data_IF_745358887184
#
_entry.id   IF_745358887184
#
_cell.length_a   1.000
_cell.length_b   1.000
_cell.length_c   1.000
_cell.angle_alpha   90.00
_cell.angle_beta   90.00
_cell.angle_gamma   90.00
#
_symmetry.space_group_name_H-M   'P 1'
#
loop_
_entity.id
_entity.type
_entity.pdbx_description
1 polymer ?
#
# COMPACT_ATOMS: atom_id res chain seq x y z
N UNK A 1 27.65 20.52 6.06
CA UNK A 1 26.44 20.16 5.79
C UNK A 1 25.31 21.57 6.17
N UNK A 2 24.66 22.36 5.92
CA UNK A 2 23.87 23.01 6.20
C UNK A 2 22.73 23.22 5.82
N UNK A 3 21.80 23.47 6.84
CA UNK A 3 20.23 22.96 7.07
C UNK A 3 19.82 24.39 6.99
N UNK A 4 18.39 24.74 6.33
CA UNK A 4 17.50 25.94 6.88
C UNK A 4 16.52 25.80 7.08
N UNK A 5 15.91 24.60 6.97
CA UNK A 5 14.66 24.14 7.88
C UNK A 5 14.67 22.80 8.10
N UNK A 6 13.57 22.47 9.42
CA UNK A 6 13.92 21.25 9.86
C UNK A 6 12.36 21.08 10.68
N UNK A 7 11.57 19.83 10.52
CA UNK A 7 10.78 19.01 11.18
C UNK A 7 11.24 18.52 12.07
N UNK A 8 10.79 18.55 13.39
CA UNK A 8 11.28 17.43 14.45
C UNK A 8 10.11 16.97 14.91
N UNK A 9 9.93 16.15 14.82
CA UNK A 9 8.65 15.05 15.50
C UNK A 9 8.95 14.33 17.00
N UNK A 10 10.07 14.09 17.27
CA UNK A 10 10.64 13.54 18.93
C UNK A 10 12.08 12.90 18.57
N UNK A 11 13.05 12.67 19.81
CA UNK A 11 14.44 12.29 19.51
C UNK A 11 14.42 11.33 18.57
N UNK A 12 15.25 11.27 17.56
CA UNK A 12 16.04 10.95 16.56
C UNK A 12 15.07 10.73 15.57
N UNK A 13 13.54 11.45 15.06
CA UNK A 13 12.61 11.75 13.94
C UNK A 13 12.61 12.89 13.53
N UNK A 14 13.23 13.02 12.46
CA UNK A 14 13.22 14.43 11.93
C UNK A 14 13.49 14.52 10.38
N UNK A 15 13.15 15.27 9.92
CA UNK A 15 13.10 16.24 8.58
C UNK A 15 14.12 17.54 8.56
N UNK A 16 15.26 17.18 7.77
CA UNK A 16 15.69 18.37 7.70
C UNK A 16 15.92 19.12 6.02
N UNK A 17 15.88 20.08 5.44
CA UNK A 17 16.46 20.63 4.65
C UNK A 17 17.72 21.27 4.13
N UNK A 18 18.40 20.61 3.53
CA UNK A 18 20.18 20.67 3.15
C UNK A 18 19.91 21.43 2.03
N UNK A 19 20.76 22.56 2.31
CA UNK A 19 20.58 23.80 0.91
C UNK A 19 22.09 23.98 0.62
N UNK A 20 23.07 22.97 1.39
CA UNK A 20 24.76 23.44 0.99
C UNK A 20 25.27 21.79 1.66
N UNK A 21 26.32 20.80 0.90
CA UNK A 21 26.91 19.99 1.46
C UNK A 21 28.21 20.40 0.73
N UNK A 22 29.20 20.51 1.87
CA UNK A 22 30.73 20.39 1.48
C UNK A 22 31.20 21.70 0.62
N UNK A 23 30.11 22.96 0.72
CA UNK A 23 30.40 24.06 -0.43
C UNK A 23 29.57 23.70 -0.86
N UNK A 24 29.13 23.28 -2.06
CA UNK A 24 28.00 22.65 -2.78
C UNK A 24 26.49 23.17 -2.89
N UNK A 25 26.13 23.99 -2.75
CA UNK A 25 24.51 24.43 -3.40
C UNK A 25 23.50 23.19 -3.74
N UNK A 26 22.71 22.73 -2.76
CA UNK A 26 21.99 21.56 -3.21
C UNK A 26 20.85 21.44 -2.16
N UNK A 27 19.46 20.75 -3.10
CA UNK A 27 18.21 20.96 -2.29
C UNK A 27 17.76 19.82 -2.22
N UNK A 28 18.44 19.08 -1.09
CA UNK A 28 17.90 17.79 -0.39
C UNK A 28 17.05 17.52 1.15
N UNK A 29 16.59 16.34 1.28
CA UNK A 29 15.65 16.11 2.21
C UNK A 29 16.65 15.28 2.80
N UNK A 30 17.49 15.35 4.14
CA UNK A 30 17.55 14.72 5.11
C UNK A 30 16.53 13.98 6.10
N UNK A 31 15.87 13.03 5.90
CA UNK A 31 15.26 12.07 7.04
C UNK A 31 15.48 11.40 7.83
N UNK A 32 15.05 11.42 9.04
CA UNK A 32 15.60 10.31 9.84
C UNK A 32 14.42 9.69 11.14
N UNK A 33 14.37 8.11 11.09
CA UNK A 33 13.05 8.05 12.20
C UNK A 33 12.02 7.74 11.85
N UNK A 34 11.63 8.83 10.58
CA UNK A 34 10.01 9.01 9.93
C UNK A 34 10.20 6.85 9.05
N UNK A 35 9.18 6.88 9.38
CA UNK A 35 8.65 5.85 8.98
C UNK A 35 8.25 5.46 7.27
N UNK A 36 8.08 6.57 6.95
CA UNK A 36 7.99 7.24 5.73
C UNK A 36 9.15 6.45 4.89
N UNK A 37 10.73 6.35 5.67
CA UNK A 37 12.06 5.95 4.93
C UNK A 37 11.92 4.52 4.94
N UNK A 38 11.15 4.09 5.35
CA UNK A 38 11.66 2.24 5.84
C UNK A 38 11.44 1.85 4.18
N UNK A 39 12.21 1.11 3.89
CA UNK A 39 12.38 -0.06 2.64
C UNK A 39 11.42 -0.29 2.18
N UNK A 40 10.59 -1.16 3.23
CA UNK A 40 8.98 -1.67 2.90
C UNK A 40 8.23 -0.54 2.52
N UNK A 41 7.93 0.19 2.45
CA UNK A 41 7.29 1.58 1.64
C UNK A 41 7.17 1.79 0.01
N UNK A 42 6.05 1.94 -0.37
CA UNK A 42 5.89 1.64 -1.89
C UNK A 42 6.31 3.50 -2.07
N UNK A 43 7.22 3.54 -3.17
CA UNK A 43 7.49 4.43 -3.77
C UNK A 43 6.67 5.68 -3.66
N UNK A 44 5.65 5.84 -4.34
CA UNK A 44 4.77 6.77 -4.89
C UNK A 44 4.38 7.58 -3.64
N UNK A 45 4.05 6.48 -2.24
CA UNK A 45 3.44 7.22 -1.05
C UNK A 45 4.69 7.62 -0.01
N UNK A 46 6.19 7.43 -0.95
CA UNK A 46 7.15 7.94 0.12
C UNK A 46 7.43 9.20 -0.49
N UNK A 47 7.43 9.26 -2.18
CA UNK A 47 7.47 10.59 -2.76
C UNK A 47 6.75 11.78 -2.17
N UNK A 48 5.25 11.31 -1.86
CA UNK A 48 3.93 11.71 -1.58
C UNK A 48 4.62 12.19 0.31
N UNK A 49 4.82 11.33 1.00
CA UNK A 49 5.29 11.49 2.46
C UNK A 49 6.19 12.73 2.12
N UNK A 50 7.64 12.73 1.59
CA UNK A 50 8.76 13.53 0.94
C UNK A 50 7.94 14.99 0.72
N UNK A 51 7.04 14.78 -0.40
CA UNK A 51 6.72 16.19 -0.88
C UNK A 51 5.79 16.87 0.75
N UNK A 52 5.15 16.05 1.37
CA UNK A 52 4.43 17.10 2.38
C UNK A 52 5.05 17.33 3.64
N UNK A 53 6.22 16.74 4.27
CA UNK A 53 7.01 17.53 4.97
C UNK A 53 7.78 18.31 4.26
N UNK A 54 8.10 18.71 2.82
CA UNK A 54 8.68 19.86 2.74
C UNK A 54 7.77 21.00 2.57
N UNK A 55 6.70 20.60 2.35
CA UNK A 55 5.77 21.74 1.90
C UNK A 55 5.36 22.44 2.92
N UNK A 56 5.28 21.25 4.52
CA UNK A 56 5.21 21.82 5.87
C UNK A 56 5.87 22.53 6.61
N UNK A 57 7.50 21.91 6.37
CA UNK A 57 8.68 22.72 6.24
C UNK A 57 8.90 24.31 5.80
N UNK A 58 8.11 24.25 4.80
CA UNK A 58 8.33 25.77 4.18
C UNK A 58 7.46 26.72 4.33
N UNK A 59 5.95 26.59 5.11
CA UNK A 59 5.23 26.56 5.83
C UNK A 59 3.70 27.03 4.58
N UNK A 60 3.62 26.11 4.21
CA UNK A 60 2.60 25.52 3.44
C UNK A 60 1.23 25.60 4.25
N UNK A 61 -0.01 26.45 4.09
CA UNK A 61 -0.97 26.22 5.34
C UNK A 61 -1.93 24.79 5.27
N UNK A 62 -2.26 24.77 6.49
CA UNK A 62 -2.91 23.24 6.94
C UNK A 62 -4.30 23.11 5.51
N UNK A 63 -4.90 24.34 5.02
CA UNK A 63 -5.56 23.74 4.16
C UNK A 63 -4.98 23.45 2.69
N UNK A 64 -4.19 23.65 2.54
CA UNK A 64 -3.35 23.24 1.25
C UNK A 64 -2.88 22.07 1.87
N UNK A 65 -2.52 21.68 2.75
CA UNK A 65 -2.05 20.58 2.49
C UNK A 65 -3.06 19.42 2.43
N UNK A 66 -4.42 19.76 3.29
CA UNK A 66 -5.53 19.36 3.29
C UNK A 66 -6.06 18.89 1.80
N UNK A 67 -5.92 19.36 1.23
CA UNK A 67 -6.22 19.19 -0.29
C UNK A 67 -5.44 18.64 -0.99
N UNK A 68 -4.20 18.63 -0.74
CA UNK A 68 -3.30 17.97 -1.76
C UNK A 68 -3.27 16.38 -1.01
N UNK A 69 -3.58 16.55 0.78
CA UNK A 69 -3.46 14.33 0.80
C UNK A 69 -4.83 13.86 0.88
N UNK A 70 -6.28 14.93 -0.20
CA UNK A 70 -7.29 14.44 -0.45
C UNK A 70 -7.44 13.98 -1.90
N UNK A 71 -6.50 14.89 -2.57
CA UNK A 71 -6.02 14.71 -4.30
C UNK A 71 -4.82 13.49 -4.47
N UNK A 72 -4.15 12.99 -3.98
CA UNK A 72 -3.30 12.13 -3.36
C UNK A 72 -4.22 11.34 -3.35
N UNK A 73 -5.19 11.04 -2.07
CA UNK A 73 -5.93 9.70 -1.98
C UNK A 73 -6.56 9.58 -3.54
N UNK A 74 -7.49 10.62 -3.89
CA UNK A 74 -7.95 10.42 -5.39
C UNK A 74 -7.31 9.60 -6.56
N UNK A 75 -6.23 10.29 -6.49
CA UNK A 75 -5.38 9.97 -8.03
C UNK A 75 -4.94 8.30 -7.06
N UNK A 76 -4.99 7.22 -6.83
CA UNK A 76 -4.75 6.34 -6.01
C UNK A 76 -5.60 5.51 -7.11
N UNK A 77 -6.90 5.50 -7.58
CA UNK A 77 -7.41 5.21 -8.44
C UNK A 77 -7.62 4.83 -9.41
N UNK A 78 -6.29 5.98 -9.97
CA UNK A 78 -5.94 5.66 -11.92
C UNK A 78 -4.68 5.00 -11.93
N UNK A 79 -3.71 5.16 -10.86
CA UNK A 79 -2.40 4.45 -10.87
C UNK A 79 -2.39 3.54 -10.74
N UNK A 80 -1.34 2.72 -11.75
CA UNK A 80 -0.68 1.52 -11.70
C UNK A 80 -0.36 0.87 -9.94
N UNK A 81 -0.50 -0.51 -10.25
CA UNK A 81 -0.31 -0.95 -8.94
C UNK A 81 0.89 -1.49 -8.70
N UNK A 82 1.92 -1.30 -9.46
CA UNK A 82 2.99 -1.20 -9.33
C UNK A 82 4.05 -0.44 -8.77
N UNK A 83 3.23 1.12 -8.78
CA UNK A 83 3.59 2.22 -7.90
C UNK A 83 3.25 2.47 -6.72
N UNK A 84 2.01 1.78 -6.79
CA UNK A 84 0.66 1.60 -5.11
C UNK A 84 1.58 0.04 -4.44
N UNK A 85 2.08 -0.78 -4.88
CA UNK A 85 2.69 -1.81 -4.20
C UNK A 85 3.80 -1.87 -4.22
N UNK A 86 4.66 -3.04 -3.15
CA UNK A 86 5.81 -3.42 -3.09
C UNK A 86 6.01 -5.17 -3.19
N UNK A 87 6.91 -5.33 -3.78
CA UNK A 87 7.17 -7.16 -3.34
C UNK A 87 7.33 -7.55 -2.35
N UNK A 88 6.48 -8.46 -1.98
CA UNK A 88 7.24 -9.00 -0.32
C UNK A 88 7.39 -10.55 -0.66
N UNK A 89 8.58 -11.22 -0.08
CA UNK A 89 8.94 -12.42 0.04
C UNK A 89 8.02 -13.11 0.75
N UNK A 90 8.00 -14.84 0.38
CA UNK A 90 6.89 -15.42 1.00
C UNK A 90 8.28 -16.46 1.22
N UNK A 91 8.20 -16.59 2.70
CA UNK A 91 9.18 -17.67 3.83
C UNK A 91 8.57 -18.71 3.88
N UNK A 92 7.16 -19.03 4.11
CA UNK A 92 6.59 -19.99 4.68
C UNK A 92 5.06 -20.35 4.14
N UNK A 93 4.66 -21.74 3.58
CA UNK A 93 3.70 -21.77 2.93
C UNK A 93 2.89 -23.32 3.71
N UNK A 94 3.17 -24.53 3.28
CA UNK A 94 3.08 -25.59 4.26
C UNK A 94 2.31 -25.42 5.51
N UNK A 95 2.86 -25.15 6.52
CA UNK A 95 2.64 -25.00 7.57
C UNK A 95 1.29 -24.25 7.84
N UNK A 96 0.68 -23.29 7.26
CA UNK A 96 -0.60 -22.62 7.66
C UNK A 96 -1.63 -23.59 6.84
N UNK A 97 -1.30 -24.19 5.83
CA UNK A 97 -2.24 -24.94 4.74
C UNK A 97 -2.75 -26.01 5.75
N UNK A 98 -4.08 -25.78 6.63
CA UNK A 98 -4.50 -26.76 6.90
C UNK A 98 -5.56 -27.87 6.44
N UNK A 99 -6.15 -27.53 5.56
CA UNK A 99 -6.53 -28.82 4.47
C UNK A 99 -6.45 -28.15 3.07
N UNK A 100 -6.60 -28.78 1.79
CA UNK A 100 -6.73 -28.08 0.46
C UNK A 100 -8.19 -28.16 0.26
N UNK A 101 -8.47 -27.10 -0.84
CA UNK A 101 -10.21 -27.03 -1.30
C UNK A 101 -11.21 -28.42 -1.12
N UNK A 102 -12.50 -28.72 -0.38
CA UNK A 102 -13.28 -29.59 -0.53
C UNK A 102 -13.82 -29.24 -1.96
N UNK A 103 -14.60 -30.50 -2.06
CA UNK A 103 -15.58 -30.32 -3.10
C UNK A 103 -16.71 -29.50 -3.46
N UNK A 104 -16.65 -28.50 -4.13
CA UNK A 104 -17.35 -27.18 -3.90
C UNK A 104 -16.50 -25.64 -3.80
N UNK A 105 -15.60 -26.44 -2.85
CA UNK A 105 -14.74 -25.04 -2.88
C UNK A 105 -13.41 -24.40 -3.52
N UNK A 106 -13.14 -23.84 -3.43
CA UNK A 106 -11.77 -23.00 -4.65
C UNK A 106 -10.83 -22.84 -3.55
N UNK A 107 -11.18 -22.32 -2.38
CA UNK A 107 -9.80 -21.89 -1.81
C UNK A 107 -9.33 -23.32 -0.73
N UNK A 108 -8.48 -23.26 0.02
CA UNK A 108 -7.73 -24.08 0.98
C UNK A 108 -8.13 -23.65 2.59
N UNK A 109 -8.07 -24.66 3.01
CA UNK A 109 -8.37 -24.50 4.99
C UNK A 109 -7.07 -23.83 5.42
N UNK A 110 -6.72 -22.41 5.33
CA UNK A 110 -6.34 -21.98 6.47
C UNK A 110 -6.01 -22.38 8.01
N UNK A 111 -4.81 -22.50 8.43
CA UNK A 111 -4.11 -22.53 9.87
C UNK A 111 -4.67 -21.07 10.88
N UNK A 112 -4.90 -20.94 11.67
CA UNK A 112 -4.64 -19.70 12.71
C UNK A 112 -3.66 -19.08 12.26
N UNK A 113 -4.10 -17.58 12.35
CA UNK A 113 -2.68 -17.16 12.56
C UNK A 113 -1.87 -16.96 11.41
N UNK A 114 -2.45 -17.31 10.15
CA UNK A 114 -2.04 -17.39 8.74
C UNK A 114 -0.98 -16.12 8.13
N UNK A 115 -0.20 -15.78 7.85
CA UNK A 115 0.76 -14.33 7.64
C UNK A 115 -0.12 -13.89 6.01
N UNK A 116 -0.95 -12.81 6.43
CA UNK A 116 -1.40 -12.08 4.89
C UNK A 116 -0.47 -12.70 3.71
N UNK A 117 0.49 -12.66 3.80
CA UNK A 117 1.81 -12.63 2.47
C UNK A 117 1.45 -13.99 2.00
N UNK A 118 1.64 -15.23 3.23
CA UNK A 118 0.78 -16.53 3.06
C UNK A 118 0.07 -17.35 2.50
N UNK A 119 -1.14 -16.37 2.92
CA UNK A 119 -2.52 -16.30 2.78
C UNK A 119 -3.24 -15.90 0.89
N UNK A 120 -2.27 -14.78 0.87
CA UNK A 120 -2.11 -14.27 -0.62
C UNK A 120 -1.72 -15.45 -1.49
N UNK A 121 -0.37 -16.00 -1.40
CA UNK A 121 0.15 -17.01 -2.24
C UNK A 121 -0.81 -17.99 -2.65
N UNK A 122 -1.44 -18.32 -1.33
CA UNK A 122 -2.34 -20.15 -1.20
C UNK A 122 -3.77 -19.23 -2.02
N UNK A 123 -4.77 -18.52 -1.55
CA UNK A 123 -5.37 -18.44 -2.82
C UNK A 123 -5.26 -17.75 -3.81
N UNK A 124 -3.94 -17.58 -4.63
CA UNK A 124 -3.49 -17.13 -5.74
C UNK A 124 -3.28 -18.81 -6.38
N UNK A 125 -2.50 -19.59 -6.07
CA UNK A 125 -2.30 -21.01 -5.96
C UNK A 125 -3.51 -21.37 -6.49
N UNK A 126 -4.25 -21.91 -5.71
CA UNK A 126 -5.83 -22.16 -5.83
C UNK A 126 -6.57 -21.87 -6.79
N UNK A 127 -6.73 -19.95 -6.52
CA UNK A 127 -7.34 -20.02 -7.83
C UNK A 127 -6.91 -20.12 -9.81
N UNK A 128 -5.54 -20.34 -9.47
CA UNK A 128 -4.28 -20.65 -10.90
C UNK A 128 -5.19 -22.42 -10.94
N UNK A 129 -5.06 -22.98 -9.45
CA UNK A 129 -5.56 -24.42 -9.77
C UNK A 129 -6.81 -24.81 -10.55
N UNK A 130 -8.10 -24.30 -9.71
CA UNK A 130 -9.50 -23.90 -10.12
C UNK A 130 -9.55 -23.54 -11.33
N UNK A 131 -9.25 -22.38 -12.00
CA UNK A 131 -8.90 -21.86 -13.36
C UNK A 131 -8.34 -22.71 -14.16
N UNK A 132 -7.63 -23.92 -13.64
CA UNK A 132 -6.92 -25.26 -14.96
C UNK A 132 -5.44 -24.69 -15.47
N UNK A 133 -5.06 -23.60 -15.09
CA UNK A 133 -4.25 -22.38 -15.43
C UNK A 133 -2.52 -22.96 -14.91
N UNK A 134 -2.92 -23.45 -13.86
CA UNK A 134 -1.97 -23.95 -12.70
C UNK A 134 -0.37 -24.14 -13.61
N UNK A 135 -0.57 -25.36 -15.00
CA UNK A 135 0.13 -26.04 -15.86
C UNK A 135 0.80 -24.84 -17.20
N UNK A 136 0.25 -23.62 -16.96
CA UNK A 136 0.58 -22.79 -17.86
C UNK A 136 1.24 -21.47 -17.59
N UNK A 137 0.44 -21.29 -16.05
CA UNK A 137 1.57 -20.04 -14.84
C UNK A 137 1.95 -20.78 -13.83
N UNK A 138 3.14 -20.60 -13.34
CA UNK A 138 3.66 -20.76 -12.08
C UNK A 138 3.02 -20.11 -11.12
N UNK A 139 3.27 -21.21 -9.87
CA UNK A 139 2.15 -21.62 -8.55
C UNK A 139 3.92 -20.84 -7.73
N UNK A 140 2.69 -19.75 -7.13
CA UNK A 140 3.74 -19.64 -6.00
C UNK A 140 4.66 -20.60 -4.91
N UNK A 141 5.91 -20.25 -4.72
CA UNK A 141 7.02 -21.08 -3.61
C UNK A 141 7.58 -20.71 -2.93
N UNK A 142 8.15 -20.90 -1.88
CA UNK A 142 8.70 -20.38 -0.85
C UNK A 142 10.06 -19.93 -1.40
N UNK A 143 10.80 -18.46 -1.36
CA UNK A 143 11.57 -17.45 -1.59
C UNK A 143 11.04 -16.84 -2.54
N UNK A 144 9.67 -16.96 -3.59
CA UNK A 144 9.29 -16.56 -4.58
C UNK A 144 9.18 -14.84 -4.02
N UNK A 145 9.16 -13.67 -4.62
CA UNK A 145 8.61 -12.14 -4.29
C UNK A 145 7.21 -11.80 -5.05
N UNK A 146 5.89 -11.62 -4.47
CA UNK A 146 4.96 -11.23 -5.02
C UNK A 146 4.23 -9.85 -4.37
N UNK A 147 3.41 -9.05 -5.58
CA UNK A 147 2.59 -8.29 -4.63
C UNK A 147 1.47 -8.44 -3.71
N UNK A 148 1.10 -8.17 -3.30
CA UNK A 148 0.03 -7.66 -2.65
C UNK A 148 -1.39 -7.34 -2.65
N UNK A 149 -2.35 -7.73 -3.39
CA UNK A 149 -3.55 -7.08 -2.82
C UNK A 149 -4.62 -7.12 -2.54
N UNK A 150 -4.73 -6.45 -1.30
CA UNK A 150 -6.10 -6.36 -0.84
C UNK A 150 -7.56 -5.88 -1.63
N UNK A 151 -8.13 -6.31 -1.19
CA UNK A 151 -9.43 -6.47 -2.24
C UNK A 151 -10.67 -6.29 -1.21
N UNK A 152 -11.56 -5.52 -2.14
CA UNK A 152 -13.12 -5.21 -1.71
C UNK A 152 -14.02 -6.38 -1.47
N UNK A 153 -15.17 -5.88 -1.38
CA UNK A 153 -16.00 -7.72 -1.62
C UNK A 153 -16.18 -7.57 -3.04
N UNK A 154 -16.24 -9.13 -3.19
CA UNK A 154 -16.15 -9.78 -4.60
C UNK A 154 -16.77 -11.30 -4.82
N UNK A 155 -16.52 -11.62 -5.81
CA UNK A 155 -17.36 -13.21 -6.19
C UNK A 155 -16.65 -14.17 -5.22
N UNK A 156 -15.27 -14.24 -5.28
CA UNK A 156 -14.73 -15.07 -4.47
C UNK A 156 -14.78 -15.31 -2.82
N UNK A 157 -15.46 -14.12 -2.64
CA UNK A 157 -15.43 -13.58 -0.89
C UNK A 157 -14.12 -13.92 -0.33
N UNK A 158 -12.67 -13.31 -0.67
CA UNK A 158 -11.50 -13.26 -0.68
C UNK A 158 -11.20 -12.25 -0.15
N UNK A 159 -10.27 -11.92 0.80
CA UNK A 159 -9.84 -10.52 1.09
C UNK A 159 -8.50 -9.86 0.60
N UNK A 160 -8.03 -11.28 -0.09
CA UNK A 160 -6.36 -10.54 -0.33
C UNK A 160 -5.87 -11.45 -1.55
N UNK A 161 -5.33 -10.94 -2.14
CA UNK A 161 -4.51 -12.27 -3.60
C UNK A 161 -3.07 -11.88 -3.81
N UNK A 162 -2.21 -12.87 -3.84
CA UNK A 162 -0.56 -12.54 -4.78
C UNK A 162 -0.84 -12.27 -5.76
N UNK A 163 0.08 -11.44 -6.31
CA UNK A 163 0.22 -11.92 -7.87
C UNK A 163 1.76 -11.35 -8.23
N UNK A 164 2.37 -11.74 -9.49
CA UNK A 164 3.18 -11.46 -10.06
C UNK A 164 3.74 -9.69 -10.51
N UNK A 165 2.65 -9.76 -11.61
CA UNK A 165 2.88 -8.49 -11.95
C UNK A 165 3.29 -8.49 -13.63
N UNK A 166 3.48 -9.87 -14.09
CA UNK A 166 4.35 -9.46 -15.49
C UNK A 166 3.94 -10.82 -15.84
N UNK A 167 3.66 -12.27 -15.45
CA UNK A 167 3.39 -13.44 -15.67
C UNK A 167 2.15 -14.01 -15.13
N UNK A 168 0.95 -12.66 -15.00
CA UNK A 168 -0.68 -13.66 -14.42
C UNK A 168 -1.28 -13.88 -15.47
N UNK A 169 -2.31 -14.68 -15.28
CA UNK A 169 -3.38 -14.60 -16.05
C UNK A 169 -4.02 -13.31 -16.71
N UNK A 170 -4.16 -13.28 -17.59
CA UNK A 170 -5.28 -11.84 -18.03
C UNK A 170 -6.52 -11.68 -17.33
N UNK A 171 -7.35 -13.06 -16.93
CA UNK A 171 -8.59 -12.81 -16.26
C UNK A 171 -8.01 -12.66 -14.51
N UNK A 172 -6.99 -12.99 -14.37
CA UNK A 172 -6.78 -12.65 -12.23
C UNK A 172 -6.36 -11.71 -13.05
N UNK A 173 -5.85 -10.84 -13.24
CA UNK A 173 -5.32 -9.74 -13.49
C UNK A 173 -6.30 -8.80 -13.59
N UNK A 174 -7.58 -8.85 -14.92
CA UNK A 174 -8.32 -8.28 -14.46
C UNK A 174 -9.19 -8.46 -13.18
N UNK A 175 -9.74 -9.27 -12.77
CA UNK A 175 -10.26 -9.47 -11.41
C UNK A 175 -9.24 -8.88 -10.50
N UNK A 176 -7.70 -8.74 -10.35
CA UNK A 176 -7.50 -8.03 -9.16
C UNK A 176 -7.27 -6.70 -9.26
N UNK A 177 -7.73 -6.03 -10.55
CA UNK A 177 -7.74 -4.66 -11.07
C UNK A 177 -8.85 -3.84 -10.63
N UNK A 178 -10.18 -4.71 -11.26
CA UNK A 178 -11.79 -4.40 -10.64
C UNK A 178 -11.99 -4.26 -8.81
N UNK A 179 -11.20 -5.10 -8.63
CA UNK A 179 -11.47 -5.05 -6.60
C UNK A 179 -10.69 -4.66 -5.74
N UNK A 180 -9.22 -4.45 -6.69
CA UNK A 180 -8.20 -4.02 -5.52
C UNK A 180 -8.84 -2.93 -4.91
N UNK A 181 -8.38 -2.99 -3.16
CA UNK A 181 -9.13 -2.31 -2.28
C UNK A 181 -8.20 -0.76 -2.45
N UNK A 182 -8.02 0.07 -3.37
CA UNK A 182 -7.21 1.47 -2.86
C UNK A 182 -7.13 2.40 -1.95
N UNK A 183 -8.70 2.39 -1.57
CA UNK A 183 -8.82 3.48 -0.30
C UNK A 183 -8.51 2.76 0.76
N UNK A 184 -8.54 1.62 1.16
CA UNK A 184 -8.26 0.91 2.16
C UNK A 184 -6.48 0.63 2.71
N UNK A 185 -6.05 0.84 1.02
CA UNK A 185 -4.34 0.20 1.30
C UNK A 185 -3.96 2.29 1.07
N UNK A 186 -5.05 3.21 1.12
CA UNK A 186 -4.24 4.75 1.63
C UNK A 186 -4.17 4.65 3.17
N UNK A 187 -5.45 4.09 3.53
CA UNK A 187 -5.93 3.92 4.97
C UNK A 187 -4.69 3.09 5.81
N UNK A 188 -4.23 2.20 5.27
CA UNK A 188 -3.51 0.84 5.87
C UNK A 188 -2.07 1.64 6.14
N UNK A 189 -1.54 2.18 4.50
CA UNK A 189 0.03 2.63 4.29
C UNK A 189 -0.16 4.03 4.89
N UNK A 190 -0.38 5.13 4.72
CA UNK A 190 -0.32 6.42 5.05
C UNK A 190 -1.02 7.17 5.68
N UNK A 191 -2.17 6.63 6.06
CA UNK A 191 -3.32 7.57 7.03
C UNK A 191 -2.85 7.04 8.07
N UNK A 192 -2.27 6.80 8.88
CA UNK A 192 -1.96 6.61 10.71
C UNK A 192 -0.25 7.20 10.36
N UNK A 193 0.40 7.17 9.02
CA UNK A 193 1.88 8.20 9.13
C UNK A 193 1.52 9.36 8.96
N UNK A 194 0.37 10.16 8.09
CA UNK A 194 -0.10 11.46 8.48
C UNK A 194 -0.44 11.68 9.90
N UNK A 195 -1.31 10.78 10.23
CA UNK A 195 -2.16 11.47 11.28
C UNK A 195 -1.02 11.36 12.82
N UNK A 196 0.44 11.49 12.61
CA UNK A 196 0.99 11.34 13.39
C UNK A 196 1.90 12.73 13.34
N UNK A 197 2.10 13.12 11.76
CA UNK A 197 2.54 14.68 11.56
C UNK A 197 1.39 15.40 11.77
N UNK A 198 0.02 15.38 11.52
CA UNK A 198 -0.63 16.16 11.78
C UNK A 198 -1.01 16.23 13.47
N UNK A 199 -0.99 15.10 14.18
CA UNK A 199 -0.85 15.42 15.79
C UNK A 199 0.67 16.27 16.25
N UNK A 200 1.55 16.29 15.67
CA UNK A 200 2.98 17.32 16.48
C UNK A 200 2.64 18.31 15.67
N UNK A 201 2.06 18.74 14.53
CA UNK A 201 1.26 20.17 14.61
C UNK A 201 0.37 20.75 15.25
N UNK A 202 -0.64 19.82 15.81
CA UNK A 202 -1.49 19.93 16.46
C UNK A 202 -2.76 20.28 15.60
N UNK A 203 -2.99 19.75 14.38
CA UNK A 203 -3.90 20.16 13.12
C UNK A 203 -4.89 18.82 13.31
N UNK A 204 -6.16 19.43 12.97
CA UNK A 204 -7.02 18.02 13.10
C UNK A 204 -7.00 17.23 11.22
N UNK A 205 -7.20 15.83 11.42
CA UNK A 205 -7.21 15.08 9.73
C UNK A 205 -8.13 15.55 9.30
N UNK A 206 -7.93 15.91 7.76
CA UNK A 206 -9.09 16.17 6.65
C UNK A 206 -10.03 14.78 6.88
N UNK A 207 -11.54 15.17 6.77
CA UNK A 207 -12.62 14.18 6.68
C UNK A 207 -12.40 13.55 5.31
N UNK A 208 -12.03 12.38 5.17
CA UNK A 208 -12.18 11.27 4.01
C UNK A 208 -13.48 11.17 4.20
N UNK A 209 -13.87 11.88 3.17
CA UNK A 209 -15.37 11.32 2.52
C UNK A 209 -15.53 9.38 2.08
N UNK A 210 -16.39 8.54 2.76
CA UNK A 210 -16.37 7.60 1.74
C UNK A 210 -17.85 7.77 0.90
N UNK A 211 -17.41 8.13 -0.40
CA UNK A 211 -18.10 8.48 -1.58
C UNK A 211 -19.38 7.18 -1.08
N UNK A 212 -20.98 7.42 -0.40
CA UNK A 212 -21.58 6.49 -0.54
C UNK A 212 -22.14 6.96 -1.69
N UNK A 213 -22.03 5.41 -2.37
CA UNK A 213 -22.97 5.94 -3.70
C UNK A 213 -24.58 5.26 -3.50
N UNK A 214 -24.53 6.59 -3.23
CA UNK A 214 -26.18 6.99 -3.66
C UNK A 214 -26.84 6.73 -4.78
N UNK A 215 -26.91 5.30 -4.66
CA UNK A 215 -28.28 4.71 -6.02
C UNK A 215 -29.68 5.43 -5.04
N UNK A 216 -29.73 6.42 -5.17
CA UNK A 216 -31.24 6.94 -5.54
C UNK A 216 -31.96 7.43 -6.95
N UNK A 217 -32.15 6.52 -7.33
CA UNK A 217 -33.04 6.66 -8.50
C UNK A 217 -34.23 6.81 -8.12
N UNK A 218 -34.60 8.46 -8.12
CA UNK A 218 -36.52 8.74 -7.87
C UNK A 218 -36.78 8.55 -9.43
N UNK A 219 -38.13 7.47 -9.74
CA UNK A 219 -38.83 7.87 -10.34
C UNK A 219 -39.74 9.08 -10.30
#
# INVERSE_FOLDING_TARGET
>A
VVHNRGYFAGKRRYAMHIVNKEGVPTDELDMKGLDLMKSNFPPLFRKFGEHILNEIMFGTSKASIDKQVLEFRESLRTVGWEQILKPTGLKKMKEYLAAPPGAGEIFSKLGLKCPINTKAAIYYNDLLRFKKLDKTYPTFQIGDKMYIGYLKENPYRIDVIGFNGYNDPPEIMEFIEKYIDRDGLFDSVMKNKLEGIYQDLKWGMPVFNKKINKFFTFE
#
